data_IF_171016265674
#
_entry.id   IF_171016265674
#
_cell.length_a   1.000
_cell.length_b   1.000
_cell.length_c   1.000
_cell.angle_alpha   90.00
_cell.angle_beta   90.00
_cell.angle_gamma   90.00
#
_symmetry.space_group_name_H-M   'P 1'
#
loop_
_entity.id
_entity.type
_entity.pdbx_description
1 polymer ?
#
# COMPACT_ATOMS: atom_id res chain seq x y z
N UNK A 1 9.83 24.41 -19.40
CA UNK A 1 9.42 23.22 -19.13
C UNK A 1 9.82 22.78 -18.14
N UNK A 2 11.37 23.25 -17.68
CA UNK A 2 11.87 22.82 -16.25
C UNK A 2 11.53 23.76 -15.20
N UNK A 3 10.77 24.53 -15.47
CA UNK A 3 10.20 25.74 -14.45
C UNK A 3 9.04 24.48 -13.38
N UNK A 4 8.44 24.20 -13.91
CA UNK A 4 7.73 23.45 -13.53
C UNK A 4 8.19 21.73 -12.52
N UNK A 5 8.95 21.60 -12.79
CA UNK A 5 9.71 20.48 -11.78
C UNK A 5 10.00 20.67 -10.89
N UNK A 6 10.84 22.21 -10.76
CA UNK A 6 11.71 22.37 -9.77
C UNK A 6 10.35 23.06 -8.66
N UNK A 7 9.61 23.29 -9.10
CA UNK A 7 8.30 24.17 -8.62
C UNK A 7 7.67 23.04 -7.25
N UNK A 8 7.82 21.90 -7.98
CA UNK A 8 6.92 20.48 -7.17
C UNK A 8 7.71 20.67 -5.55
N UNK A 9 7.12 20.50 -4.68
CA UNK A 9 7.49 20.43 -3.12
C UNK A 9 8.03 19.06 -2.61
N UNK A 10 8.91 18.63 -3.45
CA UNK A 10 9.53 17.41 -3.50
C UNK A 10 9.73 16.71 -1.94
N UNK A 11 10.16 17.84 -0.89
CA UNK A 11 10.84 17.62 0.69
C UNK A 11 9.56 16.99 0.97
N UNK A 12 7.70 17.52 0.85
CA UNK A 12 6.74 17.20 1.61
C UNK A 12 6.14 15.73 0.60
N UNK A 13 6.69 15.36 -0.90
CA UNK A 13 6.12 14.56 -1.61
C UNK A 13 6.84 13.59 -1.56
N UNK A 14 7.65 13.33 -1.19
CA UNK A 14 8.84 11.79 -1.35
C UNK A 14 8.80 11.51 -0.32
N UNK A 15 7.82 11.96 1.21
CA UNK A 15 7.90 11.29 2.33
C UNK A 15 6.58 10.43 2.15
N UNK A 16 5.54 11.05 1.63
CA UNK A 16 4.11 10.47 1.64
C UNK A 16 4.46 9.17 0.73
N UNK A 17 5.42 8.90 -0.73
CA UNK A 17 5.37 8.47 -1.50
C UNK A 17 6.14 6.49 -0.83
N UNK A 18 7.24 7.12 -0.60
CA UNK A 18 8.13 6.45 0.59
C UNK A 18 6.87 5.57 1.40
N UNK A 19 5.98 6.32 2.55
CA UNK A 19 5.31 5.59 3.23
C UNK A 19 4.84 4.82 2.78
N UNK A 20 3.86 5.44 1.45
CA UNK A 20 3.18 4.37 0.07
C UNK A 20 3.73 3.15 -0.11
N UNK A 21 4.90 3.40 -0.66
CA UNK A 21 5.51 2.17 -1.24
C UNK A 21 5.61 1.19 -0.02
N UNK A 22 6.05 1.33 1.12
CA UNK A 22 6.41 0.63 2.51
C UNK A 22 5.38 0.14 2.40
N UNK A 23 3.67 0.89 2.79
CA UNK A 23 2.88 0.31 3.34
C UNK A 23 2.03 -0.76 2.23
N UNK A 24 1.98 -0.40 1.15
CA UNK A 24 2.65 -1.38 0.08
C UNK A 24 3.07 -3.29 -0.05
N UNK A 25 4.44 -2.33 -0.52
CA UNK A 25 5.01 -3.57 0.26
C UNK A 25 5.22 -4.73 1.03
N UNK A 26 4.80 -4.00 2.30
CA UNK A 26 4.48 -4.75 3.61
C UNK A 26 3.20 -5.66 3.25
N UNK A 27 2.38 -5.09 2.56
CA UNK A 27 1.14 -5.72 2.83
C UNK A 27 1.21 -7.04 2.10
N UNK A 28 1.66 -6.70 0.68
CA UNK A 28 1.83 -7.76 -0.25
C UNK A 28 2.65 -8.93 0.29
N UNK A 29 4.08 -8.49 1.31
CA UNK A 29 4.71 -9.58 1.75
C UNK A 29 4.12 -10.14 2.77
N UNK A 30 2.93 -9.77 3.94
CA UNK A 30 1.74 -10.50 4.46
C UNK A 30 0.66 -11.46 4.04
N UNK A 31 0.37 -10.61 3.34
CA UNK A 31 -0.42 -11.55 2.09
C UNK A 31 0.09 -12.70 1.88
N UNK A 32 0.99 -12.45 0.89
CA UNK A 32 2.19 -14.00 0.58
C UNK A 32 1.97 -15.10 1.79
N UNK A 33 2.77 -14.51 2.69
CA UNK A 33 3.12 -15.63 4.12
C UNK A 33 1.87 -15.62 5.33
N UNK A 34 0.96 -15.25 4.89
CA UNK A 34 -0.15 -15.24 5.85
C UNK A 34 -1.16 -16.49 5.43
N UNK A 35 -1.21 -17.85 6.22
CA UNK A 35 -1.98 -19.19 5.73
C UNK A 35 -3.21 -18.40 4.94
N UNK A 36 -3.78 -18.01 6.25
CA UNK A 36 -5.25 -17.12 6.28
C UNK A 36 -5.43 -15.77 6.22
N UNK A 37 -6.05 -15.16 4.90
CA UNK A 37 -6.76 -13.63 4.89
C UNK A 37 -8.19 -14.01 5.18
N UNK A 38 -8.99 -13.17 5.56
CA UNK A 38 -10.45 -12.32 5.60
C UNK A 38 -10.82 -12.61 3.78
N UNK A 39 -11.62 -13.63 3.46
CA UNK A 39 -11.46 -13.82 2.09
C UNK A 39 -10.86 -14.34 1.55
N UNK A 40 -10.39 -14.21 -0.26
CA UNK A 40 -9.68 -14.77 -1.17
C UNK A 40 -8.46 -14.25 -0.84
N UNK A 41 -7.37 -14.21 -1.24
CA UNK A 41 -5.98 -13.77 -1.35
C UNK A 41 -6.10 -13.20 -2.36
N UNK A 42 -6.55 -13.55 -3.60
CA UNK A 42 -6.39 -12.80 -4.88
C UNK A 42 -7.35 -10.86 -4.43
N UNK A 43 -8.22 -11.47 -4.07
CA UNK A 43 -8.74 -9.84 -3.60
C UNK A 43 -8.28 -8.88 -2.83
N UNK A 44 -7.56 -9.35 -1.82
CA UNK A 44 -6.68 -8.64 -1.06
C UNK A 44 -5.52 -8.11 -2.19
N UNK A 45 -5.13 -8.90 -2.81
CA UNK A 45 -3.49 -8.48 -3.58
C UNK A 45 -4.11 -7.07 -4.20
N UNK A 46 -5.33 -7.57 -5.22
CA UNK A 46 -5.97 -6.21 -6.09
C UNK A 46 -5.98 -5.02 -5.26
N UNK A 47 -7.03 -5.27 -3.93
CA UNK A 47 -7.41 -4.10 -3.15
C UNK A 47 -5.71 -3.37 -2.82
N UNK A 48 -4.92 -4.13 -2.27
CA UNK A 48 -3.62 -3.39 -2.10
C UNK A 48 -3.01 -2.39 -3.55
N UNK A 49 -2.84 -2.80 -4.55
CA UNK A 49 -2.68 -2.56 -5.84
C UNK A 49 -3.31 -1.59 -6.46
N UNK A 50 -4.66 -1.08 -6.61
CA UNK A 50 -5.43 -0.31 -7.08
C UNK A 50 -6.16 0.47 -6.06
N UNK A 51 -6.33 0.56 -5.02
CA UNK A 51 -7.04 1.47 -4.34
C UNK A 51 -5.85 2.16 -3.25
N UNK A 52 -4.89 2.51 -4.03
CA UNK A 52 -4.07 3.71 -3.09
C UNK A 52 -3.36 3.59 -2.04
N UNK A 53 -3.17 4.38 -1.10
CA UNK A 53 -2.67 3.89 0.47
C UNK A 53 -4.08 3.61 1.41
N UNK A 54 -5.67 3.59 1.01
CA UNK A 54 -6.67 2.52 1.49
C UNK A 54 -6.36 1.43 0.88
N UNK A 55 -5.84 1.27 -0.04
CA UNK A 55 -5.70 -0.53 -0.12
C UNK A 55 -5.06 -1.66 0.73
N UNK A 56 -3.74 -1.16 1.08
CA UNK A 56 -2.88 -1.86 2.13
C UNK A 56 -3.79 -1.22 3.68
N UNK A 57 -3.90 0.10 3.92
CA UNK A 57 -4.50 -0.05 5.24
C UNK A 57 -5.42 -0.72 5.45
N UNK A 58 -6.92 -0.76 4.68
CA UNK A 58 -7.46 -1.52 4.56
C UNK A 58 -7.23 -3.52 4.62
N UNK A 59 -6.70 -3.39 4.02
CA UNK A 59 -5.73 -4.98 4.62
C UNK A 59 -5.34 -5.12 5.83
N UNK A 60 -4.67 -4.40 5.92
CA UNK A 60 -3.89 -4.49 7.59
C UNK A 60 -5.01 -4.65 8.75
N UNK A 61 -6.48 -3.88 8.80
CA UNK A 61 -7.36 -3.46 9.55
C UNK A 61 -8.36 -4.94 9.28
N UNK A 62 -8.97 -4.51 7.97
CA UNK A 62 -9.38 -6.08 7.66
C UNK A 62 -9.20 -7.40 6.87
N UNK A 63 -8.27 -7.22 6.85
CA UNK A 63 -7.88 -8.33 5.54
C UNK A 63 -6.89 -9.61 6.33
N UNK A 64 -5.82 -8.96 6.84
CA UNK A 64 -5.06 -9.71 8.27
C UNK A 64 -6.10 -10.43 9.26
N UNK A 65 -6.35 -11.40 9.29
CA UNK A 65 -6.07 -12.06 10.51
C UNK A 65 -5.43 -12.44 11.66
N UNK A 66 -5.94 -12.23 12.51
CA UNK A 66 -5.13 -12.44 13.47
C UNK A 66 -5.35 -13.69 14.30
N UNK A 67 -4.55 -14.48 14.01
CA UNK A 67 -4.52 -15.98 14.89
C UNK A 67 -4.04 -16.30 15.87
#
# INVERSE_FOLDING_TARGET
>A
MEEVWQSIPWKLILPLIVIQLLLMGIALIDIKRSHEVNGPKLVWVLIVLFISMLGPVLYFILGRRQS
#
